data_IF_119767738414
#
_entry.id   IF_119767738414
#
_cell.length_a   1.000
_cell.length_b   1.000
_cell.length_c   1.000
_cell.angle_alpha   90.00
_cell.angle_beta   90.00
_cell.angle_gamma   90.00
#
_symmetry.space_group_name_H-M   'P 1'
#
loop_
_entity.id
_entity.type
_entity.pdbx_description
1 polymer ?
#
# COMPACT_ATOMS: atom_id res chain seq x y z
N UNK A 1 -18.92 -11.66 -13.76
CA UNK A 1 -17.94 -11.39 -13.74
C UNK A 1 -17.92 -9.94 -12.92
N UNK A 2 -18.22 -9.03 -12.21
CA UNK A 2 -18.40 -8.00 -11.31
C UNK A 2 -18.41 -8.41 -10.06
N UNK A 3 -19.54 -9.21 -10.28
CA UNK A 3 -19.92 -10.19 -8.83
C UNK A 3 -19.28 -10.82 -7.80
N UNK A 4 -18.30 -11.52 -8.58
CA UNK A 4 -17.25 -12.09 -8.10
C UNK A 4 -16.29 -11.38 -7.15
N UNK A 5 -15.83 -9.95 -7.75
CA UNK A 5 -14.85 -9.29 -7.07
C UNK A 5 -15.59 -8.45 -6.21
N UNK A 6 -16.77 -8.15 -6.25
CA UNK A 6 -17.75 -7.67 -4.64
C UNK A 6 -17.50 -8.55 -4.23
N UNK A 7 -17.56 -9.83 -4.14
CA UNK A 7 -17.61 -10.91 -3.15
C UNK A 7 -15.89 -10.98 -2.59
N UNK A 8 -14.95 -11.27 -3.50
CA UNK A 8 -13.32 -11.15 -3.30
C UNK A 8 -12.89 -9.52 -2.54
N UNK A 9 -13.08 -8.95 -3.05
CA UNK A 9 -13.26 -7.42 -1.82
C UNK A 9 -14.06 -7.38 -0.71
N UNK A 10 -15.08 -8.14 -0.58
CA UNK A 10 -16.52 -7.72 0.66
C UNK A 10 -16.44 -6.56 0.47
N UNK A 11 -16.73 -5.96 -0.88
CA UNK A 11 -16.93 -4.15 -1.40
C UNK A 11 -18.88 -4.67 -1.13
N UNK A 12 -19.36 -3.37 -0.41
CA UNK A 12 -21.14 -3.33 -0.32
C UNK A 12 -21.85 -3.18 -1.49
N UNK A 13 -21.30 -2.29 -2.48
CA UNK A 13 -21.74 -2.40 -3.87
C UNK A 13 -20.84 -2.08 -4.95
N UNK A 14 -21.21 -1.63 -6.63
CA UNK A 14 -20.11 -1.80 -7.53
C UNK A 14 -19.61 -0.06 -7.13
N UNK A 15 -20.58 0.80 -6.58
CA UNK A 15 -19.31 2.04 -6.37
C UNK A 15 -18.53 1.92 -5.53
N UNK A 16 -18.61 1.01 -4.40
CA UNK A 16 -17.69 0.73 -3.27
C UNK A 16 -16.77 0.37 -3.67
N UNK A 17 -16.55 -0.86 -4.76
CA UNK A 17 -15.72 -1.52 -5.43
C UNK A 17 -14.39 -0.43 -6.46
N UNK A 18 -15.36 0.49 -6.83
CA UNK A 18 -14.54 1.28 -7.88
C UNK A 18 -13.75 2.68 -6.47
N UNK A 19 -14.42 3.12 -5.07
CA UNK A 19 -13.97 3.84 -4.63
C UNK A 19 -12.93 2.92 -4.08
N UNK A 20 -12.67 1.93 -3.71
CA UNK A 20 -11.58 0.79 -3.40
C UNK A 20 -10.45 0.67 -4.28
N UNK A 21 -10.64 0.40 -5.56
CA UNK A 21 -10.09 0.83 -7.00
C UNK A 21 -8.77 2.07 -6.83
N UNK A 22 -9.40 3.31 -6.70
CA UNK A 22 -9.11 4.51 -6.93
C UNK A 22 -8.50 4.53 -5.48
N UNK A 23 -8.68 4.44 -4.48
CA UNK A 23 -7.95 4.76 -3.11
C UNK A 23 -6.72 3.62 -3.00
N UNK A 24 -6.29 2.40 -3.55
CA UNK A 24 -5.72 1.56 -3.87
C UNK A 24 -4.34 2.51 -5.20
N UNK A 25 -5.18 2.89 -6.23
CA UNK A 25 -4.65 3.08 -7.24
C UNK A 25 -4.19 4.72 -6.85
N UNK A 26 -3.98 5.64 -5.90
CA UNK A 26 -3.54 6.35 -5.50
C UNK A 26 -2.85 6.14 -4.31
N UNK A 27 -3.12 5.32 -3.92
CA UNK A 27 -2.03 5.06 -2.67
C UNK A 27 -0.34 4.20 -3.10
N UNK A 28 -0.88 3.53 -4.24
CA UNK A 28 0.27 2.92 -5.27
C UNK A 28 0.79 3.97 -5.29
N UNK A 29 0.20 5.25 -6.02
CA UNK A 29 1.66 6.37 -6.78
C UNK A 29 1.95 7.17 -5.52
N UNK A 30 1.30 7.38 -4.78
CA UNK A 30 1.85 7.76 -3.60
C UNK A 30 3.02 7.95 -2.79
N UNK A 31 3.09 6.44 -2.70
CA UNK A 31 3.89 5.32 -2.01
C UNK A 31 5.23 5.31 -2.99
N UNK A 32 4.89 5.47 -4.42
CA UNK A 32 6.19 5.48 -5.19
C UNK A 32 6.57 7.12 -4.92
N UNK A 33 5.96 8.08 -5.04
CA UNK A 33 6.33 9.25 -4.41
C UNK A 33 7.18 9.73 -3.61
N UNK A 34 6.58 9.29 -2.63
CA UNK A 34 7.47 9.17 -1.20
C UNK A 34 8.22 8.74 -1.08
N UNK A 35 8.66 7.38 -1.70
CA UNK A 35 9.72 6.31 -1.10
C UNK A 35 10.64 6.86 -1.82
N UNK A 36 10.53 8.23 -2.97
CA UNK A 36 11.91 8.66 -3.52
C UNK A 36 12.83 9.23 -3.45
N UNK A 37 12.13 9.97 -2.48
CA UNK A 37 13.07 11.25 -1.80
C UNK A 37 13.60 10.14 -0.61
N UNK A 38 13.01 9.49 0.08
CA UNK A 38 13.70 8.85 1.14
C UNK A 38 14.75 8.08 0.76
N UNK A 39 14.69 7.00 -0.42
CA UNK A 39 15.81 6.49 -0.42
C UNK A 39 17.37 7.45 -1.03
N UNK A 40 16.58 8.57 -2.05
CA UNK A 40 17.95 9.62 -1.66
C UNK A 40 18.09 10.38 -0.60
N UNK A 41 17.35 10.28 0.02
CA UNK A 41 17.66 10.91 1.41
C UNK A 41 18.89 9.55 2.16
N UNK A 42 18.69 8.27 2.02
CA UNK A 42 20.04 7.86 2.86
C UNK A 42 20.73 7.57 1.72
N UNK A 43 20.90 7.94 0.55
CA UNK A 43 21.78 8.35 -0.28
C UNK A 43 22.46 6.20 -1.01
N UNK A 44 21.33 5.68 -0.69
CA UNK A 44 21.22 4.28 -0.91
C UNK A 44 21.56 3.59 -2.40
N UNK A 45 21.82 4.45 -3.10
CA UNK A 45 22.11 4.44 -5.05
C UNK A 45 23.75 4.55 -4.76
N UNK A 46 24.12 5.04 -4.09
CA UNK A 46 25.99 5.33 -3.83
C UNK A 46 26.46 4.09 -2.82
N UNK A 47 25.56 3.94 -2.14
CA UNK A 47 25.51 2.51 -0.93
C UNK A 47 25.82 1.18 -1.59
N UNK A 48 24.70 0.82 -2.63
CA UNK A 48 24.62 -0.24 -3.18
C UNK A 48 24.61 -0.06 -4.37
N UNK A 49 26.11 -0.75 -4.56
CA UNK A 49 26.38 -0.76 -6.11
C UNK A 49 26.29 -2.15 -6.57
N UNK A 50 25.40 -2.66 -6.10
CA UNK A 50 24.68 -4.09 -6.40
C UNK A 50 23.28 -3.43 -7.25
N UNK A 51 22.53 -3.29 -7.94
CA UNK A 51 21.20 -3.15 -8.33
C UNK A 51 19.71 -3.97 -8.10
N UNK A 52 20.43 -5.15 -8.04
CA UNK A 52 19.15 -6.19 -7.39
C UNK A 52 19.27 -5.83 -6.09
N UNK A 53 20.01 -5.35 -5.66
CA UNK A 53 20.42 -5.20 -3.67
C UNK A 53 19.91 -3.89 -3.78
N UNK A 54 19.88 -2.84 -4.17
CA UNK A 54 18.91 -1.50 -4.40
C UNK A 54 17.07 -1.76 -4.73
N UNK A 55 16.92 -2.69 -5.51
CA UNK A 55 15.53 -3.06 -5.74
C UNK A 55 14.77 -3.56 -3.97
N UNK A 56 15.98 -4.64 -4.38
CA UNK A 56 15.04 -5.20 -2.70
C UNK A 56 14.90 -4.47 -1.41
N UNK A 57 15.62 -3.34 -1.19
CA UNK A 57 15.73 -2.19 -0.30
C UNK A 57 14.55 -1.67 -0.31
N UNK A 58 14.59 -1.15 -1.83
CA UNK A 58 13.32 0.11 -2.52
C UNK A 58 12.40 -0.55 -2.27
N UNK A 59 11.80 -1.85 -2.23
CA UNK A 59 10.93 -2.63 -2.14
C UNK A 59 10.56 -2.92 -0.39
N UNK A 60 11.15 -2.67 0.04
CA UNK A 60 11.33 -3.32 1.68
C UNK A 60 10.77 -1.57 2.27
N UNK A 61 11.32 -0.52 1.67
CA UNK A 61 11.03 0.82 2.33
C UNK A 61 9.24 0.94 1.55
N UNK A 62 8.89 0.64 1.01
CA UNK A 62 7.70 1.06 0.07
C UNK A 62 6.66 0.73 0.54
N UNK A 63 6.70 -0.76 1.36
CA UNK A 63 5.80 -1.69 1.65
C UNK A 63 5.56 -0.41 3.31
N UNK A 64 6.04 -0.40 4.25
CA UNK A 64 5.63 0.29 5.34
C UNK A 64 5.40 1.65 4.84
N UNK A 65 5.74 2.38 3.90
CA UNK A 65 5.51 3.91 3.48
C UNK A 65 3.89 3.75 2.93
N UNK A 66 3.79 2.77 2.21
CA UNK A 66 2.09 2.48 1.49
C UNK A 66 1.18 1.93 2.40
N UNK A 67 1.76 1.01 3.61
CA UNK A 67 0.51 0.52 4.72
C UNK A 67 0.42 2.08 5.51
N UNK A 68 0.89 3.01 5.37
CA UNK A 68 0.45 4.49 6.06
C UNK A 68 -0.50 5.17 5.15
N UNK A 69 0.30 5.49 3.83
CA UNK A 69 -0.56 6.15 3.05
C UNK A 69 -1.94 5.73 2.45
N UNK A 70 -1.98 4.39 2.57
CA UNK A 70 -3.23 3.79 2.31
C UNK A 70 -4.22 3.83 3.39
N UNK A 71 -3.81 4.32 4.59
CA UNK A 71 -4.71 4.32 5.56
C UNK A 71 -5.39 5.58 5.38
N UNK A 72 -4.21 6.74 5.11
CA UNK A 72 -4.27 8.19 5.22
C UNK A 72 -5.27 8.41 3.85
N UNK A 73 -5.39 7.66 3.45
CA UNK A 73 -6.34 8.23 1.82
C UNK A 73 -7.86 7.25 1.94
N UNK A 74 -7.71 5.80 2.39
CA UNK A 74 -8.62 5.27 3.07
C UNK A 74 -9.37 6.29 4.30
N UNK A 75 -8.70 6.98 5.00
CA UNK A 75 -9.87 8.13 6.07
C UNK A 75 -9.87 9.39 5.48
N UNK A 76 -9.56 9.81 4.24
CA UNK A 76 -9.51 10.29 3.58
C UNK A 76 -11.39 10.95 2.48
N UNK A 77 -11.35 8.79 1.83
CA UNK A 77 -12.59 8.71 1.49
C UNK A 77 -13.96 7.61 2.30
N UNK A 78 -13.31 7.73 3.48
CA UNK A 78 -14.16 7.26 3.94
C UNK A 78 -14.64 6.20 4.59
N UNK A 79 -13.61 5.40 4.19
CA UNK A 79 -13.22 3.50 4.49
C UNK A 79 -12.13 3.59 4.85
N UNK A 80 -11.69 4.07 5.83
CA UNK A 80 -10.77 3.31 7.23
C UNK A 80 -11.27 2.10 7.54
N UNK A 81 -12.31 2.03 8.27
CA UNK A 81 -12.75 1.16 8.72
C UNK A 81 -12.33 -0.68 7.75
N UNK A 82 -12.65 -0.20 6.58
CA UNK A 82 -12.38 -1.18 5.65
C UNK A 82 -10.71 -1.39 5.41
N UNK A 83 -10.27 -0.94 5.33
CA UNK A 83 -8.85 -0.40 4.78
C UNK A 83 -8.08 -1.36 6.01
N UNK A 84 -8.76 -0.55 7.17
CA UNK A 84 -7.60 -0.84 8.34
C UNK A 84 -7.83 -2.28 8.61
N UNK A 85 -8.97 -3.01 8.44
CA UNK A 85 -8.58 -4.55 8.53
C UNK A 85 -8.34 -5.15 7.32
N UNK A 86 -8.36 -4.74 6.24
CA UNK A 86 -7.16 -5.40 5.33
C UNK A 86 -6.01 -5.24 5.85
N UNK A 87 -5.46 -3.75 6.32
CA UNK A 87 -3.99 -4.23 6.16
C UNK A 87 -3.77 -4.93 7.93
N UNK A 88 -4.27 -4.95 8.67
CA UNK A 88 -4.69 -5.53 10.02
C UNK A 88 -4.05 -7.26 9.54
N UNK A 89 -4.94 -7.79 8.29
CA UNK A 89 -4.89 -9.05 7.92
C UNK A 89 -3.69 -9.12 7.24
N UNK A 90 -3.37 -8.16 6.45
CA UNK A 90 -1.68 -8.47 5.94
C UNK A 90 -0.54 -8.30 7.46
N UNK A 91 -0.81 -7.61 7.79
CA UNK A 91 0.03 -7.54 9.37
C UNK A 91 0.54 -8.27 10.10
N UNK A 92 -1.19 -9.49 10.22
CA UNK A 92 -1.00 -10.75 10.78
C UNK A 92 -0.43 -11.88 10.16
N UNK A 93 -0.56 -11.63 8.55
CA UNK A 93 0.10 -12.42 7.91
C UNK A 93 1.90 -13.03 7.70
N UNK A 94 2.36 -11.48 7.62
CA UNK A 94 3.17 -11.01 8.43
C UNK A 94 4.09 -11.29 9.83
N UNK A 95 2.80 -11.85 10.36
CA UNK A 95 3.22 -12.07 11.73
C UNK A 95 4.49 -10.78 12.82
N UNK A 96 3.76 -9.25 12.17
CA UNK A 96 4.32 -8.64 12.74
C UNK A 96 3.48 -8.30 14.21
N UNK A 97 1.79 -8.52 13.88
CA UNK A 97 1.06 -8.24 15.18
C UNK A 97 0.51 -9.61 14.90
N UNK A 98 -0.19 -9.67 16.51
CA UNK A 98 -0.12 -10.95 17.24
C UNK A 98 -1.87 -11.06 16.73
#
# INVERSE_FOLDING_TARGET
>A
MIQNLIKKFNAKSKVHLLVIFFVFGLSGSFSLWISSPIMSALDLKNILNNYPLYIFFRVLIIIPIYQLILIVIASIFGEFQYFWKFEKKFLKRIKIIK
#
